data_IF_460729911450
#
_entry.id   IF_460729911450
#
_cell.length_a   1.000
_cell.length_b   1.000
_cell.length_c   1.000
_cell.angle_alpha   90.00
_cell.angle_beta   90.00
_cell.angle_gamma   90.00
#
_symmetry.space_group_name_H-M   'P 1'
#
loop_
_entity.id
_entity.type
_entity.pdbx_description
1 polymer ?
#
# COMPACT_ATOMS: atom_id res chain seq x y z
N UNK A 1 -7.25 -10.38 1.81
CA UNK A 1 -8.04 -9.13 1.88
C UNK A 1 -8.04 -8.22 0.98
N UNK A 2 -9.08 -7.77 1.05
CA UNK A 2 -9.17 -6.49 -0.19
C UNK A 2 -9.97 -5.18 -0.12
N UNK A 3 -9.41 -3.75 -0.22
CA UNK A 3 -10.01 -2.73 0.58
C UNK A 3 -9.91 -1.25 -1.18
N UNK A 4 -10.90 -0.20 -0.62
CA UNK A 4 -10.89 0.35 -1.38
C UNK A 4 -10.16 1.89 -0.09
N UNK A 5 -10.09 3.20 -0.92
CA UNK A 5 -10.10 4.48 0.38
C UNK A 5 -11.08 4.54 0.67
N UNK A 6 -11.62 4.82 2.25
CA UNK A 6 -12.68 5.04 2.55
C UNK A 6 -12.02 6.16 3.85
N UNK A 7 -11.04 7.04 3.03
CA UNK A 7 -10.52 8.48 4.25
C UNK A 7 -12.21 9.16 4.46
N UNK A 8 -12.93 10.03 3.18
CA UNK A 8 -14.18 10.65 3.52
C UNK A 8 -15.16 10.18 4.23
N UNK A 9 -15.26 8.56 3.93
CA UNK A 9 -16.45 8.29 3.98
C UNK A 9 -16.44 7.88 5.97
N UNK A 10 -15.72 7.65 6.32
CA UNK A 10 -14.99 7.53 7.56
C UNK A 10 -14.53 8.34 8.71
N UNK A 11 -14.66 9.70 7.92
CA UNK A 11 -13.75 10.65 8.47
C UNK A 11 -12.60 10.46 9.26
N UNK A 12 -12.08 9.41 8.47
CA UNK A 12 -10.77 8.88 9.05
C UNK A 12 -9.15 9.70 7.82
N UNK A 13 -8.75 10.31 8.08
CA UNK A 13 -7.43 10.40 7.07
C UNK A 13 -6.79 9.28 7.13
N UNK A 14 -6.59 8.51 7.48
CA UNK A 14 -6.10 7.51 7.70
C UNK A 14 -6.55 5.96 6.77
N UNK A 15 -7.39 6.40 6.57
CA UNK A 15 -8.45 4.75 5.94
C UNK A 15 -8.19 5.29 4.54
N UNK A 16 -6.98 4.70 3.94
CA UNK A 16 -6.03 4.46 2.91
C UNK A 16 -6.56 2.58 2.96
N UNK A 17 -6.55 2.59 1.42
CA UNK A 17 -6.67 1.27 1.30
C UNK A 17 -6.09 0.48 1.68
N UNK A 18 -4.68 0.25 1.89
CA UNK A 18 -3.08 -0.39 2.59
C UNK A 18 -3.54 -0.36 3.84
N UNK A 19 -4.65 0.47 4.16
CA UNK A 19 -4.17 0.57 5.94
C UNK A 19 -5.51 -0.40 6.21
N UNK A 20 -6.42 -0.24 5.63
CA UNK A 20 -7.82 -0.94 5.41
C UNK A 20 -7.41 -2.37 5.24
N UNK A 21 -6.79 -3.00 4.73
CA UNK A 21 -6.51 -4.13 3.31
C UNK A 21 -5.55 -4.84 4.76
N UNK A 22 -4.89 -4.22 5.74
CA UNK A 22 -3.85 -4.51 6.48
C UNK A 22 -4.27 -4.87 7.72
N UNK A 23 -5.36 -4.19 8.10
CA UNK A 23 -6.29 -4.67 9.52
C UNK A 23 -7.15 -5.29 9.04
N UNK A 24 -7.59 -5.66 7.60
CA UNK A 24 -8.37 -6.89 7.68
C UNK A 24 -7.81 -8.23 7.83
N UNK A 25 -6.46 -7.92 7.19
CA UNK A 25 -5.55 -9.45 6.87
C UNK A 25 -5.01 -9.35 8.65
N UNK A 26 -4.41 -8.93 9.27
CA UNK A 26 -4.27 -9.35 10.86
C UNK A 26 -5.09 -9.72 11.40
N UNK A 27 -6.58 -9.23 11.41
CA UNK A 27 -7.90 -9.53 11.92
C UNK A 27 -8.42 -11.21 11.64
N UNK A 28 -8.00 -11.54 10.20
CA UNK A 28 -8.33 -12.36 9.84
C UNK A 28 -7.05 -13.75 10.34
N UNK A 29 -5.95 -13.72 9.80
CA UNK A 29 -5.03 -13.93 10.61
C UNK A 29 -4.76 -14.46 11.91
N UNK A 30 -5.37 -13.10 12.56
CA UNK A 30 -5.05 -12.99 14.06
C UNK A 30 -3.80 -13.46 14.80
N UNK A 31 -2.82 -12.26 14.10
CA UNK A 31 -1.45 -11.75 13.59
C UNK A 31 -1.23 -10.43 13.43
N UNK A 32 -0.40 -9.64 14.25
CA UNK A 32 0.07 -8.09 13.77
C UNK A 32 1.61 -8.16 13.39
N UNK A 33 1.70 -9.59 12.35
CA UNK A 33 2.68 -9.46 11.59
C UNK A 33 2.52 -10.56 10.04
N UNK A 34 2.44 -9.90 9.29
CA UNK A 34 1.91 -10.52 7.77
C UNK A 34 3.08 -11.07 7.08
N UNK A 35 4.07 -11.84 7.96
CA UNK A 35 5.34 -12.27 7.45
C UNK A 35 5.21 -13.03 6.13
N UNK A 36 4.27 -13.94 6.00
CA UNK A 36 4.19 -14.53 4.93
C UNK A 36 3.02 -14.02 3.43
N UNK A 37 2.86 -12.74 4.38
CA UNK A 37 2.29 -12.09 3.56
C UNK A 37 2.72 -11.07 1.79
N UNK A 38 1.82 -11.35 0.74
CA UNK A 38 2.25 -10.16 -0.23
C UNK A 38 1.28 -9.17 -0.47
N UNK A 39 1.84 -8.29 -0.93
CA UNK A 39 0.82 -6.96 -1.14
C UNK A 39 0.93 -6.45 -2.68
N UNK A 40 -0.68 -6.03 -3.06
CA UNK A 40 -0.63 -5.55 -4.71
C UNK A 40 -1.39 -4.62 -4.30
N UNK A 41 -0.74 -3.03 -4.96
CA UNK A 41 -1.71 -1.69 -5.14
C UNK A 41 -1.56 -1.55 -6.57
N UNK A 42 -2.22 -0.83 -6.80
CA UNK A 42 -2.07 0.11 -7.94
C UNK A 42 -1.18 1.52 -8.11
N UNK A 43 -0.93 1.78 -7.24
CA UNK A 43 -0.07 2.96 -7.24
C UNK A 43 0.64 2.66 -6.11
N UNK A 44 1.79 3.57 -5.89
CA UNK A 44 2.96 3.27 -4.61
C UNK A 44 2.50 4.07 -3.59
N UNK A 45 2.44 3.15 -2.27
CA UNK A 45 2.33 3.71 -1.14
C UNK A 45 2.63 5.14 -0.99
N UNK A 46 2.15 5.44 -0.09
CA UNK A 46 2.35 6.87 0.39
C UNK A 46 3.21 6.60 1.88
N UNK A 47 4.10 7.65 2.43
CA UNK A 47 5.10 7.70 3.49
C UNK A 47 4.61 6.82 4.76
N UNK A 48 2.84 7.10 5.08
CA UNK A 48 2.15 6.50 6.18
C UNK A 48 1.90 4.93 5.70
N UNK A 49 1.81 4.73 4.65
CA UNK A 49 1.54 3.43 4.55
C UNK A 49 2.82 2.44 4.04
N UNK A 50 3.74 2.73 3.60
CA UNK A 50 5.00 2.42 3.48
C UNK A 50 5.06 2.21 5.04
N UNK A 51 5.26 2.88 6.15
CA UNK A 51 5.93 2.68 7.38
C UNK A 51 4.93 1.42 8.07
N UNK A 52 3.44 1.43 7.89
CA UNK A 52 2.92 0.46 8.24
C UNK A 52 2.76 -0.93 7.62
N UNK A 53 3.36 -1.11 6.56
CA UNK A 53 3.86 -2.42 5.36
C UNK A 53 5.01 -3.02 6.34
N UNK A 54 6.38 -1.42 6.37
CA UNK A 54 7.19 -2.28 7.37
C UNK A 54 6.56 -2.72 8.84
N UNK A 55 6.04 -1.90 9.72
CA UNK A 55 5.50 -2.75 11.04
C UNK A 55 4.50 -3.84 10.97
N UNK A 56 4.17 -3.92 9.51
CA UNK A 56 2.97 -5.23 9.61
C UNK A 56 3.94 -6.57 8.92
N UNK A 57 5.29 -6.19 8.59
CA UNK A 57 6.35 -6.78 8.37
C UNK A 57 5.99 -7.97 6.74
N UNK A 58 5.03 -7.09 5.90
CA UNK A 58 4.67 -7.67 4.78
C UNK A 58 5.96 -8.59 3.80
N UNK A 59 6.05 -9.10 3.27
CA UNK A 59 6.99 -10.39 2.62
C UNK A 59 7.26 -9.09 1.62
N UNK A 60 6.48 -9.33 0.52
CA UNK A 60 6.73 -8.31 -0.78
C UNK A 60 5.68 -7.39 -0.84
N UNK A 61 6.14 -6.41 -2.12
CA UNK A 61 4.96 -5.19 -2.27
C UNK A 61 5.00 -5.25 -3.79
N UNK A 62 4.09 -5.14 -4.11
CA UNK A 62 3.80 -4.76 -5.70
C UNK A 62 2.97 -3.71 -5.79
N UNK A 63 3.92 -3.02 -6.62
CA UNK A 63 2.74 -1.69 -7.23
C UNK A 63 2.72 -1.05 -8.86
N UNK A 64 1.68 -0.81 -9.36
CA UNK A 64 2.17 -0.83 -10.38
C UNK A 64 2.76 0.66 -11.13
N UNK A 65 2.51 1.73 -10.27
CA UNK A 65 2.72 2.96 -10.87
C UNK A 65 3.32 3.72 -9.79
N UNK A 66 4.26 4.32 -9.93
CA UNK A 66 4.67 5.21 -9.17
C UNK A 66 4.04 6.71 -9.30
N UNK A 67 4.34 7.26 -7.75
CA UNK A 67 3.41 8.46 -7.09
C UNK A 67 4.13 9.70 -7.04
N UNK A 68 4.95 10.46 -8.02
CA UNK A 68 5.92 11.13 -7.49
C UNK A 68 5.28 12.33 -6.91
N UNK A 69 3.92 12.58 -6.89
CA UNK A 69 3.40 13.64 -5.79
C UNK A 69 3.39 13.15 -4.50
N UNK A 70 2.87 11.64 -4.37
CA UNK A 70 2.71 11.10 -2.55
C UNK A 70 3.48 10.06 -2.16
N UNK A 71 3.90 9.58 -3.69
CA UNK A 71 4.76 8.06 -3.30
C UNK A 71 5.49 8.39 -1.84
N UNK A 72 6.03 7.10 -0.82
CA UNK A 72 6.94 7.13 0.15
C UNK A 72 7.82 6.18 -0.17
N UNK A 73 8.08 5.04 -1.10
CA UNK A 73 9.25 3.98 -1.56
C UNK A 73 9.88 4.30 -2.27
N UNK A 74 10.09 4.50 -3.41
CA UNK A 74 10.66 5.46 -4.47
C UNK A 74 11.30 6.41 -4.73
N UNK A 75 9.50 7.50 -4.68
CA UNK A 75 9.52 8.95 -4.64
C UNK A 75 9.81 9.42 -2.56
N UNK A 76 9.35 10.52 -2.69
CA UNK A 76 9.35 11.34 -1.20
C UNK A 76 10.13 10.95 -0.09
N UNK A 77 9.73 10.58 0.51
CA UNK A 77 10.27 10.07 1.96
C UNK A 77 11.16 8.55 2.09
N UNK A 78 10.92 8.33 0.77
CA UNK A 78 11.89 6.87 0.84
C UNK A 78 11.81 6.27 1.94
N UNK A 79 11.04 5.47 2.50
CA UNK A 79 10.96 5.08 3.78
C UNK A 79 11.55 4.06 4.24
N UNK A 80 11.95 3.22 3.21
CA UNK A 80 12.77 1.66 3.18
C UNK A 80 14.50 2.57 3.09
N UNK A 81 14.85 3.46 3.06
CA UNK A 81 16.02 3.78 2.55
C UNK A 81 16.58 4.25 4.07
N UNK A 82 15.66 4.71 5.20
CA UNK A 82 15.85 5.06 6.62
C UNK A 82 16.37 3.90 7.62
N UNK A 83 17.21 3.85 8.36
CA UNK A 83 18.09 2.81 9.64
C UNK A 83 17.14 2.51 10.55
N UNK A 84 16.28 3.61 10.60
CA UNK A 84 15.01 3.37 11.77
C UNK A 84 13.98 2.60 10.48
N UNK A 85 13.68 1.70 10.21
CA UNK A 85 13.15 1.20 9.15
C UNK A 85 13.22 -0.59 9.72
N UNK A 86 12.78 -1.19 10.35
CA UNK A 86 13.24 -2.16 10.69
C UNK A 86 13.55 -3.91 9.78
N UNK A 87 12.66 -3.52 9.19
CA UNK A 87 12.13 -4.18 7.99
C UNK A 87 11.53 -3.72 6.67
N UNK A 88 12.11 -4.34 5.57
CA UNK A 88 12.50 -3.79 4.48
C UNK A 88 11.56 -4.78 3.74
N UNK A 89 10.63 -4.64 2.38
CA UNK A 89 9.97 -5.79 1.99
C UNK A 89 10.44 -5.84 0.43
N UNK A 90 10.53 -6.94 -0.19
CA UNK A 90 11.21 -6.93 -1.28
C UNK A 90 9.85 -6.20 -2.29
N UNK A 91 10.60 -5.18 -2.84
CA UNK A 91 10.40 -4.29 -3.85
C UNK A 91 9.96 -4.38 -5.32
N UNK A 92 8.55 -4.76 -5.64
CA UNK A 92 8.18 -4.72 -7.04
C UNK A 92 7.79 -3.53 -7.92
N UNK A 93 8.35 -3.02 -8.59
CA UNK A 93 7.72 -1.43 -8.89
C UNK A 93 7.52 -1.89 -10.54
N UNK A 94 6.52 -1.21 -11.28
CA UNK A 94 6.41 -1.20 -12.54
C UNK A 94 5.42 -2.27 -13.00
N UNK A 95 5.02 -3.20 -12.00
CA UNK A 95 3.86 -4.42 -12.74
C UNK A 95 2.69 -3.69 -13.32
N UNK A 96 2.81 -4.38 -14.35
CA UNK A 96 1.65 -3.74 -15.18
C UNK A 96 0.73 -2.25 -15.26
N UNK A 97 1.91 -1.56 -15.16
CA UNK A 97 1.61 0.21 -15.23
C UNK A 97 1.21 0.35 -15.92
N UNK A 98 0.56 0.04 -17.16
CA UNK A 98 -0.23 0.71 -18.52
C UNK A 98 -1.95 0.40 -17.95
N UNK A 99 -1.83 -1.58 -17.37
CA UNK A 99 -2.91 -1.43 -16.92
C UNK A 99 -3.68 -1.01 -15.79
N UNK A 100 -2.62 -0.36 -14.49
CA UNK A 100 -2.79 0.55 -13.65
C UNK A 100 -3.34 1.78 -13.75
N UNK A 101 -2.50 2.29 -14.75
CA UNK A 101 -2.78 3.70 -15.63
C UNK A 101 -4.18 4.08 -16.12
N UNK A 102 -4.63 2.74 -16.71
CA UNK A 102 -6.18 2.76 -16.82
C UNK A 102 -7.08 2.08 -15.64
N UNK A 103 -7.03 1.68 -14.82
CA UNK A 103 -7.44 0.77 -13.37
C UNK A 103 -7.58 2.32 -12.73
N UNK A 104 -6.65 3.34 -12.47
CA UNK A 104 -6.73 4.41 -11.60
C UNK A 104 -7.50 5.25 -12.66
N UNK A 105 -7.41 5.86 -13.65
CA UNK A 105 -8.33 6.53 -14.63
C UNK A 105 -9.95 5.54 -13.76
N UNK A 106 -10.37 3.97 -13.95
CA UNK A 106 -12.11 3.78 -13.88
C UNK A 106 -11.81 3.92 -12.03
N UNK A 107 -10.79 3.91 -11.36
CA UNK A 107 -10.52 3.76 -9.87
C UNK A 107 -11.41 5.52 -9.64
N UNK A 108 -10.57 6.40 -10.20
CA UNK A 108 -11.11 7.65 -9.60
C UNK A 108 -12.96 7.50 -9.91
N UNK A 109 -13.60 6.65 -10.88
CA UNK A 109 -14.66 6.80 -10.86
C UNK A 109 -15.61 5.54 -10.46
N UNK A 110 -15.13 4.52 -9.99
CA UNK A 110 -15.46 3.34 -8.85
C UNK A 110 -14.90 3.55 -7.86
N UNK A 111 -14.12 4.43 -7.48
CA UNK A 111 -13.44 4.74 -5.89
C UNK A 111 -12.82 3.10 -5.32
N UNK A 112 -11.89 2.38 -5.89
CA UNK A 112 -11.66 0.87 -5.32
C UNK A 112 -9.88 1.01 -5.96
N UNK A 113 -9.55 0.38 -4.94
CA UNK A 113 -7.96 0.19 -4.86
C UNK A 113 -7.91 -1.21 -4.69
N UNK A 114 -6.86 -2.26 -5.62
CA UNK A 114 -7.21 -3.47 -4.38
C UNK A 114 -5.65 -3.17 -3.82
N UNK A 115 -5.60 -3.22 -2.76
CA UNK A 115 -4.00 -4.15 -2.15
C UNK A 115 -3.93 -5.34 -1.04
#
# INVERSE_FOLDING_TARGET
>A
ARAGNETRARLDPSAHAEVLAIRKACNTLKTDRLVDCDMYVTLEPCAMCAGLIANARIRRIYFAASDPKSGGIQQGARVFDHEQTHHIPEIYPGIGEEKAVKLLRNFFATKRVKA
#
